data_IF_168580843484
#
_entry.id   IF_168580843484
#
_cell.length_a   1.000
_cell.length_b   1.000
_cell.length_c   1.000
_cell.angle_alpha   90.00
_cell.angle_beta   90.00
_cell.angle_gamma   90.00
#
_symmetry.space_group_name_H-M   'P 1'
#
loop_
_entity.id
_entity.type
_entity.pdbx_description
1 polymer ?
#
# COMPACT_ATOMS: atom_id res chain seq x y z
N UNK A 1 -24.58 -22.94 -5.76
CA UNK A 1 -23.02 -22.24 -5.87
C UNK A 1 -22.61 -21.30 -4.95
N UNK A 2 -22.03 -21.87 -3.90
CA UNK A 2 -20.81 -20.93 -2.94
C UNK A 2 -19.84 -20.30 -3.61
N UNK A 3 -19.80 -19.09 -3.25
CA UNK A 3 -19.15 -18.37 -4.31
C UNK A 3 -17.77 -18.42 -2.90
N UNK A 4 -16.57 -18.98 -3.08
CA UNK A 4 -15.36 -18.65 -2.06
C UNK A 4 -15.37 -16.70 -1.56
N UNK A 5 -15.58 -17.05 -0.14
CA UNK A 5 -15.80 -15.94 0.54
C UNK A 5 -14.31 -15.93 0.95
N UNK A 6 -13.47 -17.29 0.98
CA UNK A 6 -12.61 -17.33 1.74
C UNK A 6 -11.10 -16.57 1.50
N UNK A 7 -10.97 -17.25 -0.02
CA UNK A 7 -9.96 -16.98 -1.33
C UNK A 7 -9.98 -15.44 -1.10
N UNK A 8 -10.72 -14.39 -0.97
CA UNK A 8 -10.77 -13.07 -0.93
C UNK A 8 -10.38 -12.67 0.17
N UNK A 9 -10.29 -12.93 0.97
CA UNK A 9 -9.92 -12.41 2.81
C UNK A 9 -8.14 -12.78 3.01
N UNK A 10 -7.46 -13.80 2.53
CA UNK A 10 -6.15 -13.65 2.41
C UNK A 10 -5.59 -12.75 1.59
N UNK A 11 -6.25 -12.34 0.10
CA UNK A 11 -5.88 -11.93 -0.60
C UNK A 11 -5.70 -10.27 -0.37
N UNK A 12 -6.89 -9.55 0.33
CA UNK A 12 -6.93 -8.44 1.48
C UNK A 12 -5.61 -8.63 2.19
N UNK A 13 -5.30 -9.42 2.84
CA UNK A 13 -4.26 -9.23 4.18
C UNK A 13 -2.79 -9.10 2.96
N UNK A 14 -2.51 -9.67 2.36
CA UNK A 14 -1.36 -9.26 1.60
C UNK A 14 -1.45 -7.73 0.96
N UNK A 15 -2.71 -7.62 0.71
CA UNK A 15 -3.00 -6.30 0.67
C UNK A 15 -2.68 -5.02 1.85
N UNK A 16 -3.44 -5.23 2.88
CA UNK A 16 -3.50 -4.04 3.82
C UNK A 16 -2.36 -4.28 4.52
N UNK A 17 -1.11 -5.02 4.03
CA UNK A 17 0.37 -4.88 4.63
C UNK A 17 1.04 -3.99 3.41
N UNK A 18 0.80 -3.68 2.40
CA UNK A 18 0.87 -2.88 1.27
C UNK A 18 0.70 -1.67 1.51
N UNK A 19 -0.61 -1.24 2.06
CA UNK A 19 -1.00 0.15 2.37
C UNK A 19 -0.46 0.83 3.78
N UNK A 20 0.24 0.36 4.36
CA UNK A 20 1.21 1.22 5.36
C UNK A 20 2.01 2.06 4.87
N UNK A 21 2.84 1.63 3.99
CA UNK A 21 3.66 3.07 3.24
C UNK A 21 3.23 4.46 2.83
N UNK A 22 3.14 5.18 4.00
CA UNK A 22 3.32 6.48 3.70
C UNK A 22 4.66 6.84 3.13
N UNK A 23 4.47 7.68 2.11
CA UNK A 23 5.83 7.69 1.36
C UNK A 23 5.86 9.14 2.36
N UNK A 24 7.35 8.38 2.95
CA UNK A 24 8.51 9.09 3.71
C UNK A 24 9.06 9.71 3.06
N UNK A 25 9.23 10.99 2.60
CA UNK A 25 10.33 11.48 1.30
C UNK A 25 11.56 11.50 1.93
N UNK A 26 11.81 10.07 1.05
CA UNK A 26 14.00 10.04 1.27
C UNK A 26 14.16 10.25 0.13
N UNK A 27 14.66 11.59 0.01
CA UNK A 27 15.78 11.33 -1.40
C UNK A 27 16.94 10.51 -1.28
N UNK A 28 16.69 9.30 -1.38
CA UNK A 28 18.16 8.60 -1.67
C UNK A 28 18.46 8.20 -2.89
N UNK A 29 19.30 9.23 -3.29
CA UNK A 29 19.76 8.70 -4.71
C UNK A 29 21.01 7.61 -4.73
N UNK A 30 20.61 6.39 -4.72
CA UNK A 30 20.84 5.21 -4.54
C UNK A 30 20.79 4.70 -6.11
N UNK A 31 21.94 4.84 -6.98
CA UNK A 31 22.17 4.06 -8.61
C UNK A 31 21.99 2.68 -7.64
N UNK A 32 20.97 1.99 -7.95
CA UNK A 32 21.03 0.19 -7.35
C UNK A 32 21.49 -0.46 -8.98
N UNK A 33 23.14 -0.70 -8.77
CA UNK A 33 23.71 -1.38 -10.18
C UNK A 33 23.33 -2.72 -10.21
N UNK A 34 22.09 -2.93 -11.05
CA UNK A 34 21.79 -4.36 -11.64
C UNK A 34 22.56 -5.24 -11.68
N UNK A 35 22.65 -5.93 -11.10
CA UNK A 35 23.69 -6.80 -10.60
C UNK A 35 23.31 -7.86 -11.75
N UNK A 36 23.79 -8.11 -12.66
CA UNK A 36 23.54 -9.08 -13.87
C UNK A 36 23.96 -10.25 -13.03
N UNK A 37 22.85 -11.01 -12.60
CA UNK A 37 23.13 -12.48 -12.09
C UNK A 37 23.42 -13.22 -13.43
N UNK A 38 24.50 -13.59 -12.99
CA UNK A 38 25.02 -14.89 -14.32
C UNK A 38 23.89 -16.28 -14.13
N UNK A 39 23.51 -16.38 -15.24
CA UNK A 39 22.46 -17.22 -15.38
C UNK A 39 23.29 -19.07 -15.01
N UNK A 40 23.34 -18.95 -13.27
CA UNK A 40 23.70 -20.43 -13.41
C UNK A 40 22.39 -20.85 -12.93
N UNK A 41 22.46 -22.29 -12.73
CA UNK A 41 21.20 -22.83 -12.50
C UNK A 41 21.38 -22.45 -10.99
N UNK A 42 20.04 -21.65 -10.08
CA UNK A 42 20.32 -21.46 -8.74
C UNK A 42 19.29 -22.22 -8.44
N UNK A 43 19.42 -23.14 -7.31
CA UNK A 43 19.01 -24.17 -6.11
C UNK A 43 18.01 -23.99 -5.94
N UNK A 44 17.02 -24.36 -5.40
CA UNK A 44 15.89 -23.75 -4.84
C UNK A 44 16.11 -23.69 -3.11
N UNK A 45 17.14 -23.86 -3.04
CA UNK A 45 17.45 -23.76 -1.53
C UNK A 45 18.63 -22.78 -1.59
N UNK A 46 18.96 -22.24 -2.39
CA UNK A 46 20.25 -21.11 -2.08
C UNK A 46 19.56 -20.10 -1.64
N UNK A 47 20.24 -18.99 -0.91
CA UNK A 47 19.91 -18.39 -0.19
C UNK A 47 20.02 -16.81 -1.10
N UNK A 48 19.41 -16.14 -1.51
CA UNK A 48 19.16 -15.32 -2.85
C UNK A 48 19.13 -14.23 -2.07
N UNK A 49 18.82 -13.81 -0.35
CA UNK A 49 18.61 -12.64 0.10
C UNK A 49 18.62 -12.92 1.47
N UNK A 50 19.58 -11.80 2.04
CA UNK A 50 19.42 -11.92 3.51
C UNK A 50 19.06 -10.51 4.24
N UNK A 51 18.23 -10.89 5.53
CA UNK A 51 17.50 -9.79 6.67
C UNK A 51 17.72 -10.09 7.50
N UNK A 52 18.69 -8.93 8.40
CA UNK A 52 20.01 -9.75 9.24
C UNK A 52 20.61 -11.15 9.29
N UNK A 53 20.06 -11.73 10.40
CA UNK A 53 20.92 -13.19 10.06
C UNK A 53 19.58 -13.87 9.45
N UNK A 54 18.61 -13.83 9.07
CA UNK A 54 17.70 -14.81 8.57
C UNK A 54 17.92 -14.85 6.73
N UNK A 55 18.18 -15.79 6.29
CA UNK A 55 18.69 -16.10 4.80
C UNK A 55 17.16 -16.71 4.07
N UNK A 56 16.74 -15.95 3.29
CA UNK A 56 15.89 -16.39 2.33
C UNK A 56 15.83 -16.92 0.89
N UNK A 57 15.33 -17.90 1.01
CA UNK A 57 15.55 -19.18 -0.24
C UNK A 57 14.90 -18.95 -1.46
N UNK A 58 15.97 -19.09 -2.47
CA UNK A 58 15.10 -19.45 -3.87
C UNK A 58 14.13 -19.79 -3.71
N UNK A 59 13.28 -20.35 -3.39
CA UNK A 59 12.26 -21.18 -3.46
C UNK A 59 10.89 -20.33 -2.44
N UNK A 60 11.71 -19.29 -1.58
CA UNK A 60 10.77 -18.84 -1.02
C UNK A 60 10.19 -18.04 -1.83
N UNK A 61 11.13 -17.17 -2.50
CA UNK A 61 10.79 -15.80 -3.22
C UNK A 61 10.24 -16.68 -4.24
N UNK A 62 9.72 -17.09 -4.85
CA UNK A 62 9.13 -18.22 -6.14
C UNK A 62 7.92 -18.74 -5.41
N UNK A 63 7.54 -18.85 -4.63
CA UNK A 63 6.01 -18.79 -3.56
C UNK A 63 5.30 -17.68 -4.07
N UNK A 64 5.94 -16.49 -3.38
CA UNK A 64 5.34 -15.42 -3.00
C UNK A 64 4.84 -15.00 -4.69
N UNK A 65 6.30 -15.19 -5.62
CA UNK A 65 5.95 -14.96 -7.04
C UNK A 65 4.33 -15.57 -7.53
N UNK A 66 4.32 -16.67 -7.40
CA UNK A 66 2.86 -17.86 -7.21
C UNK A 66 1.79 -16.99 -7.01
N UNK A 67 1.71 -16.34 -5.80
CA UNK A 67 0.95 -15.79 -4.74
C UNK A 67 0.87 -14.83 -6.12
N UNK A 68 1.39 -13.69 -5.94
CA UNK A 68 1.27 -12.58 -6.54
C UNK A 68 0.60 -12.63 -8.26
N UNK A 69 1.19 -14.04 -8.88
CA UNK A 69 0.83 -14.25 -10.39
C UNK A 69 -1.01 -14.52 -10.39
N UNK A 70 -1.23 -14.81 -9.04
CA UNK A 70 -2.49 -15.72 -9.29
C UNK A 70 -3.22 -14.47 -9.27
N UNK A 71 -3.10 -13.28 -8.03
CA UNK A 71 -3.57 -12.01 -7.77
C UNK A 71 -3.93 -11.54 -8.84
N UNK A 72 -3.12 -11.22 -9.90
CA UNK A 72 -2.69 -10.46 -10.94
C UNK A 72 -3.01 -10.63 -11.84
N UNK A 73 -2.93 -12.06 -12.81
CA UNK A 73 -3.55 -12.63 -13.57
C UNK A 73 -4.65 -12.93 -13.66
N UNK A 74 -5.23 -13.14 -12.81
CA UNK A 74 -7.05 -13.44 -12.73
C UNK A 74 -7.74 -12.33 -12.79
N UNK A 75 -7.13 -11.53 -12.57
CA UNK A 75 -7.38 -10.02 -12.54
C UNK A 75 -7.55 -9.12 -14.25
N UNK A 76 -6.30 -9.43 -14.23
CA UNK A 76 -5.83 -8.30 -16.03
C UNK A 76 -5.01 -9.29 -16.52
N UNK A 77 -5.09 -10.60 -16.45
CA UNK A 77 -4.70 -11.36 -17.48
C UNK A 77 -2.78 -11.41 -17.20
N UNK A 78 -2.17 -12.69 -17.97
CA UNK A 78 -0.57 -13.02 -17.77
C UNK A 78 0.02 -11.78 -18.89
N UNK A 79 -0.92 -11.08 -19.76
CA UNK A 79 0.43 -9.82 -20.39
C UNK A 79 0.33 -8.71 -19.46
N UNK A 80 -0.11 -8.51 -18.85
CA UNK A 80 0.16 -7.67 -17.51
C UNK A 80 1.41 -7.34 -16.80
N UNK A 81 2.53 -8.22 -17.21
CA UNK A 81 3.91 -8.38 -16.46
C UNK A 81 4.52 -7.41 -17.02
N UNK A 82 4.10 -7.29 -18.57
CA UNK A 82 4.90 -6.65 -19.86
C UNK A 82 4.27 -5.03 -19.53
N UNK A 83 3.66 -4.76 -18.89
CA UNK A 83 2.82 -3.31 -19.21
C UNK A 83 4.06 -2.56 -18.55
N UNK A 84 3.59 -1.69 -19.27
CA UNK A 84 5.35 -0.46 -19.05
C UNK A 84 4.65 0.88 -18.44
N UNK A 85 5.03 0.87 -17.34
CA UNK A 85 4.76 2.48 -16.40
C UNK A 85 5.10 3.65 -16.60
N UNK A 86 6.02 3.48 -17.18
CA UNK A 86 6.82 4.51 -17.51
C UNK A 86 8.40 4.57 -17.35
N UNK A 87 9.25 5.32 -17.91
CA UNK A 87 10.54 5.39 -17.73
C UNK A 87 11.10 3.77 -17.66
N UNK A 88 11.13 3.18 -18.55
CA UNK A 88 11.59 1.54 -18.82
C UNK A 88 11.04 0.55 -17.68
N UNK A 89 9.93 1.11 -16.72
CA UNK A 89 9.97 0.23 -15.62
C UNK A 89 8.56 -0.57 -16.03
N UNK A 90 8.55 -1.99 -15.73
CA UNK A 90 7.37 -2.55 -16.16
C UNK A 90 6.91 -2.83 -14.55
N UNK A 91 5.10 -3.25 -14.99
CA UNK A 91 4.10 -4.05 -13.15
C UNK A 91 5.56 -5.44 -12.97
N UNK A 92 6.34 -6.35 -13.99
CA UNK A 92 7.07 -7.12 -13.34
C UNK A 92 8.14 -6.59 -12.65
N UNK A 93 8.90 -5.15 -12.90
CA UNK A 93 10.09 -4.90 -12.26
C UNK A 93 9.12 -4.41 -10.62
N UNK A 94 8.11 -3.75 -10.65
CA UNK A 94 7.76 -3.46 -9.85
C UNK A 94 7.15 -4.33 -8.49
N UNK A 95 6.79 -5.35 -9.06
CA UNK A 95 6.24 -6.72 -8.06
C UNK A 95 7.22 -7.24 -7.97
N UNK A 96 8.55 -7.23 -8.07
CA UNK A 96 9.75 -8.03 -7.65
C UNK A 96 10.43 -7.06 -6.67
N UNK A 97 10.04 -5.97 -6.49
CA UNK A 97 10.36 -5.24 -5.55
C UNK A 97 9.42 -4.84 -4.22
N UNK A 98 8.18 -5.13 -4.37
CA UNK A 98 6.96 -5.87 -4.15
C UNK A 98 7.35 -7.02 -2.71
N UNK A 99 7.48 -8.05 -4.13
CA UNK A 99 7.91 -9.35 -3.24
C UNK A 99 9.16 -9.27 -1.71
N UNK A 100 10.17 -8.69 -2.61
CA UNK A 100 11.47 -8.46 -1.67
C UNK A 100 11.06 -7.42 -0.21
N UNK A 101 10.64 -6.15 -0.54
CA UNK A 101 9.88 -6.12 0.92
C UNK A 101 9.04 -6.33 1.57
N UNK A 102 7.77 -7.21 0.52
CA UNK A 102 6.81 -7.88 1.86
C UNK A 102 7.79 -8.93 2.61
N UNK A 103 8.47 -9.98 1.90
CA UNK A 103 9.51 -11.25 2.42
C UNK A 103 10.61 -10.48 3.94
N UNK A 104 10.75 -8.73 3.48
CA UNK A 104 11.86 -8.02 4.54
C UNK A 104 11.05 -7.83 5.70
N UNK A 105 9.07 -7.17 5.47
CA UNK A 105 8.85 -6.87 6.54
C UNK A 105 8.19 -8.17 7.35
N UNK A 106 8.03 -9.08 6.55
CA UNK A 106 7.68 -10.43 7.36
C UNK A 106 9.09 -11.21 8.23
N UNK A 107 9.75 -11.12 7.88
CA UNK A 107 11.04 -11.18 8.40
C UNK A 107 11.38 -10.53 9.48
N UNK A 108 11.26 -9.20 9.65
CA UNK A 108 11.49 -8.31 10.35
C UNK A 108 10.54 -8.62 11.83
N UNK A 109 9.05 -8.62 11.34
CA UNK A 109 7.84 -9.14 12.07
C UNK A 109 8.23 -10.17 12.61
N UNK A 110 8.50 -11.28 12.16
CA UNK A 110 8.99 -12.87 12.61
C UNK A 110 9.78 -12.59 13.90
N UNK A 111 11.01 -11.55 13.40
CA UNK A 111 11.84 -11.45 14.96
C UNK A 111 11.97 -10.91 15.46
N UNK A 112 10.96 -10.00 15.57
CA UNK A 112 10.13 -8.69 17.15
C UNK A 112 8.90 -9.84 17.49
N UNK A 113 8.21 -10.39 17.14
CA UNK A 113 7.46 -12.00 17.47
C UNK A 113 8.22 -12.67 18.64
N UNK A 114 9.55 -13.43 18.13
CA UNK A 114 10.29 -14.35 18.82
C UNK A 114 11.02 -13.46 19.92
N UNK A 115 11.26 -12.30 19.81
CA UNK A 115 12.08 -10.83 21.00
C UNK A 115 10.67 -10.96 21.97
N UNK A 116 9.46 -10.69 21.11
CA UNK A 116 8.20 -10.03 22.34
C UNK A 116 7.61 -11.88 22.56
N UNK A 117 8.49 -13.12 22.31
CA UNK A 117 7.64 -14.32 22.85
C UNK A 117 6.28 -14.41 22.57
N UNK A 118 5.69 -13.67 21.07
CA UNK A 118 4.83 -14.09 20.71
C UNK A 118 4.72 -15.30 19.74
N UNK A 119 4.08 -16.36 19.88
CA UNK A 119 4.33 -17.64 19.14
C UNK A 119 3.00 -18.04 18.33
N UNK A 120 2.51 -18.95 17.19
CA UNK A 120 1.45 -19.26 16.70
C UNK A 120 1.48 -20.27 18.11
N UNK A 121 -0.42 -20.52 18.22
CA UNK A 121 -1.11 -21.62 18.66
C UNK A 121 -1.10 -22.76 17.47
N UNK A 122 -1.40 -23.95 18.10
CA UNK A 122 -1.78 -25.37 17.05
C UNK A 122 -2.92 -24.79 15.99
N UNK A 123 -3.71 -24.17 16.68
CA UNK A 123 -4.86 -24.48 15.75
C UNK A 123 -4.52 -23.35 14.80
N UNK A 124 -3.88 -22.03 14.89
CA UNK A 124 -3.25 -20.97 14.15
C UNK A 124 -2.18 -21.97 12.58
N UNK A 125 -1.79 -23.05 13.64
CA UNK A 125 -0.34 -23.41 12.39
C UNK A 125 -1.20 -24.27 11.78
N UNK A 126 -2.59 -24.83 11.46
CA UNK A 126 -3.03 -26.21 11.60
C UNK A 126 -3.74 -25.21 9.97
N UNK A 127 -4.22 -24.15 10.19
CA UNK A 127 -5.19 -23.22 9.81
C UNK A 127 -3.65 -23.03 8.86
N UNK A 128 -2.52 -22.66 8.63
CA UNK A 128 -1.96 -22.10 7.81
C UNK A 128 -1.59 -23.16 7.28
N UNK A 129 -1.16 -24.83 7.53
CA UNK A 129 -1.17 -25.95 6.58
C UNK A 129 -2.61 -25.84 5.44
N UNK A 130 -4.11 -25.81 5.92
CA UNK A 130 -5.05 -25.72 5.33
C UNK A 130 -5.01 -24.70 4.17
N UNK A 131 -4.52 -23.59 4.35
CA UNK A 131 -4.57 -22.72 3.51
C UNK A 131 -3.30 -22.87 2.08
N UNK A 132 -2.37 -23.78 2.53
CA UNK A 132 -1.36 -24.17 2.18
C UNK A 132 -2.06 -25.19 1.45
N UNK A 133 -2.31 -26.20 1.70
CA UNK A 133 -2.59 -27.29 0.88
C UNK A 133 -3.98 -26.93 0.10
N UNK A 134 -5.01 -25.93 -0.13
CA UNK A 134 -5.83 -25.57 -0.77
C UNK A 134 -5.22 -25.03 -1.80
N UNK A 135 -3.82 -23.96 -1.58
CA UNK A 135 -3.11 -23.43 -3.01
C UNK A 135 -2.47 -24.86 -3.49
N UNK A 136 -1.95 -25.33 -3.19
CA UNK A 136 -0.86 -26.48 -3.95
C UNK A 136 -2.04 -27.25 -4.34
N UNK A 137 -3.49 -27.52 -3.82
CA UNK A 137 -4.08 -28.58 -4.59
C UNK A 137 -4.49 -28.15 -5.85
N UNK A 138 -4.75 -26.87 -6.03
CA UNK A 138 -5.55 -26.07 -7.33
C UNK A 138 -4.17 -25.43 -8.18
N UNK A 139 -2.79 -25.56 -7.74
CA UNK A 139 -2.08 -25.57 -9.01
C UNK A 139 -1.65 -26.20 -9.79
N UNK A 140 -1.82 -25.83 -11.33
CA UNK A 140 -1.26 -26.70 -12.12
C UNK A 140 0.32 -27.60 -12.12
N UNK A 141 0.36 -28.87 -12.53
CA UNK A 141 1.45 -29.48 -12.51
C UNK A 141 2.80 -28.54 -12.40
N UNK A 142 2.66 -28.08 -13.45
CA UNK A 142 3.62 -26.71 -14.73
C UNK A 142 4.01 -26.27 -13.23
N UNK A 143 2.77 -25.15 -12.61
CA UNK A 143 3.09 -24.23 -11.94
C UNK A 143 3.79 -24.96 -10.65
N UNK A 144 3.40 -26.01 -10.35
CA UNK A 144 4.06 -26.54 -8.66
C UNK A 144 5.70 -26.70 -9.40
N UNK A 145 5.62 -27.23 -10.16
CA UNK A 145 7.55 -27.43 -10.81
C UNK A 145 7.96 -25.93 -11.00
N UNK A 146 7.51 -25.03 -11.54
CA UNK A 146 7.81 -23.48 -12.18
C UNK A 146 7.69 -23.09 -10.87
N UNK A 147 7.22 -23.41 -9.69
CA UNK A 147 7.39 -22.12 -8.11
C UNK A 147 7.72 -22.62 -7.07
N UNK A 148 8.26 -24.65 -7.15
CA UNK A 148 8.63 -24.97 -6.77
C UNK A 148 7.48 -24.93 -5.02
N UNK A 149 6.34 -25.14 -5.28
CA UNK A 149 5.07 -25.27 -4.57
C UNK A 149 5.22 -26.37 -3.75
N UNK A 150 5.37 -26.67 -2.28
CA UNK A 150 5.48 -27.23 -1.75
C UNK A 150 3.92 -27.14 -0.43
N UNK A 151 3.30 -28.26 0.22
CA UNK A 151 2.54 -27.54 1.57
C UNK A 151 3.37 -27.07 2.41
N UNK A 152 4.69 -27.68 2.85
CA UNK A 152 5.69 -27.23 3.64
C UNK A 152 6.12 -25.69 3.43
N UNK A 153 6.23 -25.74 2.41
CA UNK A 153 6.55 -24.14 1.72
C UNK A 153 5.74 -23.17 2.15
N UNK A 154 4.19 -23.08 1.58
CA UNK A 154 3.66 -22.49 1.50
C UNK A 154 3.34 -22.62 2.90
N UNK A 155 3.16 -23.53 3.87
CA UNK A 155 2.31 -23.08 5.21
C UNK A 155 3.45 -22.53 6.17
N UNK A 156 4.49 -22.55 5.52
CA UNK A 156 5.45 -21.18 6.47
C UNK A 156 4.91 -19.61 6.27
N UNK A 157 5.25 -19.41 4.40
CA UNK A 157 4.25 -18.32 4.45
C UNK A 157 3.50 -18.11 4.77
N UNK A 158 2.25 -18.68 4.85
CA UNK A 158 1.42 -18.63 5.97
C UNK A 158 1.28 -18.26 7.46
N UNK A 159 2.14 -19.22 8.04
CA UNK A 159 2.02 -19.18 9.43
C UNK A 159 3.30 -17.17 9.75
N UNK A 160 3.77 -16.73 8.41
CA UNK A 160 4.74 -15.27 8.62
C UNK A 160 3.54 -14.72 8.85
N UNK A 161 2.62 -14.62 7.84
CA UNK A 161 1.49 -13.95 7.35
C UNK A 161 0.03 -14.07 8.91
N UNK A 162 -0.08 -15.13 9.49
CA UNK A 162 -0.76 -14.96 10.49
C UNK A 162 -0.13 -14.42 11.80
N UNK A 163 1.59 -14.43 12.15
CA UNK A 163 1.98 -14.12 12.64
C UNK A 163 2.04 -12.39 12.93
N UNK A 164 2.44 -11.78 11.46
CA UNK A 164 2.46 -10.61 10.93
C UNK A 164 0.83 -10.05 11.81
N UNK A 165 0.02 -10.92 11.60
CA UNK A 165 -1.96 -10.29 11.77
C UNK A 165 -1.64 -10.31 13.24
N UNK A 166 -1.32 -11.30 14.05
CA UNK A 166 -1.09 -11.59 15.55
C UNK A 166 -0.45 -10.17 16.04
N UNK A 167 0.84 -10.17 15.44
CA UNK A 167 1.74 -9.35 15.82
C UNK A 167 1.32 -7.77 15.86
N UNK A 168 -0.15 -7.24 15.05
CA UNK A 168 -0.80 -5.99 14.91
C UNK A 168 -1.73 -5.84 15.79
N UNK A 169 -2.34 -6.89 16.15
CA UNK A 169 -3.48 -6.75 17.58
C UNK A 169 -2.27 -6.70 18.57
N UNK A 170 -1.20 -7.34 19.06
CA UNK A 170 -0.21 -7.06 20.15
C UNK A 170 0.13 -5.71 19.64
N UNK A 171 0.64 -5.17 19.20
CA UNK A 171 1.27 -3.62 19.03
C UNK A 171 -0.28 -2.70 19.15
N UNK A 172 -1.37 -3.13 19.03
CA UNK A 172 -2.64 -1.78 19.23
C UNK A 172 -3.52 -2.23 20.40
N UNK A 173 -3.12 -3.28 20.35
CA UNK A 173 -3.94 -3.92 21.86
C UNK A 173 -3.77 -2.72 23.30
N UNK A 174 -2.79 -1.95 23.11
CA UNK A 174 -3.07 -0.34 24.29
C UNK A 174 -3.20 0.80 23.77
N UNK A 175 -3.31 0.45 22.01
CA UNK A 175 -4.27 1.79 21.63
C UNK A 175 -5.11 2.53 22.05
N UNK A 176 -5.26 3.56 22.64
CA UNK A 176 -6.40 4.23 22.90
C UNK A 176 -7.79 4.46 21.82
N UNK A 177 -8.80 3.73 21.58
CA UNK A 177 -9.75 3.84 20.63
C UNK A 177 -10.85 4.05 20.89
N UNK A 178 -11.23 4.78 22.11
CA UNK A 178 -11.92 6.07 22.82
C UNK A 178 -12.01 7.31 22.13
N UNK A 179 -12.45 7.51 20.92
CA UNK A 179 -12.60 8.92 20.35
C UNK A 179 -13.69 9.62 21.25
N UNK A 180 -12.86 10.57 21.90
CA UNK A 180 -13.49 11.83 22.97
C UNK A 180 -14.60 12.21 21.95
N UNK A 181 -15.67 13.28 21.89
CA UNK A 181 -16.38 13.70 21.58
C UNK A 181 -15.91 15.41 20.38
N UNK A 182 -14.87 15.44 21.29
CA UNK A 182 -14.08 17.02 20.76
C UNK A 182 -13.00 16.40 20.04
N UNK A 183 -12.51 15.09 19.81
CA UNK A 183 -11.79 14.42 18.89
C UNK A 183 -12.54 14.21 17.76
N UNK A 184 -13.91 13.73 17.56
CA UNK A 184 -14.88 13.45 16.89
C UNK A 184 -15.64 14.80 16.38
N UNK A 185 -15.46 15.67 16.88
CA UNK A 185 -16.34 16.78 16.88
C UNK A 185 -15.67 17.52 15.09
N UNK A 186 -16.60 17.15 14.21
CA UNK A 186 -16.53 17.97 12.64
C UNK A 186 -17.28 19.46 13.08
N UNK A 187 -16.69 20.41 12.23
CA UNK A 187 -17.41 21.74 11.73
C UNK A 187 -17.77 21.76 10.68
N UNK A 188 -18.26 22.20 9.88
CA UNK A 188 -18.68 22.92 8.77
C UNK A 188 -18.56 24.03 8.62
N UNK A 189 -17.74 24.79 7.75
CA UNK A 189 -17.16 26.32 7.27
C UNK A 189 -17.49 26.36 5.93
N UNK A 190 -18.09 27.43 5.83
CA UNK A 190 -18.08 28.12 4.21
C UNK A 190 -17.17 29.12 4.43
N UNK A 191 -16.50 29.28 3.09
CA UNK A 191 -15.39 30.32 2.80
C UNK A 191 -15.68 30.96 1.12
N UNK A 192 -14.95 31.89 1.06
CA UNK A 192 -14.47 31.98 -0.19
C UNK A 192 -13.51 32.06 -0.78
N UNK A 193 -12.68 30.55 -1.68
CA UNK A 193 -11.27 30.86 -2.04
C UNK A 193 -10.98 31.96 -3.27
N UNK A 194 -9.99 32.56 -3.29
CA UNK A 194 -9.53 32.81 -4.26
C UNK A 194 -8.04 32.44 -4.62
N UNK A 195 -7.90 31.86 -5.73
CA UNK A 195 -7.07 31.57 -6.22
C UNK A 195 -5.75 32.30 -6.70
N UNK A 196 -4.91 32.70 -5.75
CA UNK A 196 -3.37 33.17 -6.18
C UNK A 196 -2.06 32.35 -7.01
N UNK A 197 -2.09 31.09 -7.10
CA UNK A 197 -1.98 30.23 -7.99
C UNK A 197 -2.40 29.47 -9.18
N UNK A 198 -1.58 29.65 -10.51
CA UNK A 198 -2.13 29.12 -12.02
C UNK A 198 -1.35 27.20 -12.08
N UNK A 199 -1.93 26.66 -12.88
CA UNK A 199 -0.78 25.48 -12.98
C UNK A 199 -0.98 25.65 -14.50
N UNK A 200 0.74 25.33 -15.35
CA UNK A 200 0.84 25.28 -16.58
C UNK A 200 0.13 24.19 -17.15
N UNK A 201 0.63 24.10 -18.56
CA UNK A 201 0.37 22.95 -19.25
C UNK A 201 0.63 21.33 -18.68
N UNK A 202 1.78 21.71 -18.04
CA UNK A 202 2.35 20.18 -17.50
C UNK A 202 2.02 20.06 -16.39
N UNK A 203 0.86 20.84 -15.37
CA UNK A 203 0.35 20.90 -13.96
C UNK A 203 1.23 21.34 -12.77
N UNK A 204 2.29 22.12 -13.65
CA UNK A 204 3.25 23.07 -12.70
C UNK A 204 2.83 24.22 -12.10
N UNK A 205 2.38 24.49 -10.44
CA UNK A 205 2.40 25.47 -10.00
C UNK A 205 2.79 26.66 -10.40
N UNK A 206 2.03 27.26 -10.75
CA UNK A 206 2.80 29.02 -11.39
C UNK A 206 2.22 29.77 -10.13
N UNK A 207 3.26 30.89 -9.60
CA UNK A 207 2.15 31.71 -8.90
C UNK A 207 1.99 33.28 -9.61
N UNK A 208 1.28 33.72 -9.37
CA UNK A 208 0.60 34.97 -9.90
C UNK A 208 1.75 35.87 -9.60
N UNK A 209 1.68 37.09 -10.01
CA UNK A 209 2.90 38.02 -10.54
C UNK A 209 2.34 38.78 -9.06
N UNK A 210 3.39 39.99 -8.75
CA UNK A 210 2.86 40.63 -7.94
C UNK A 210 1.62 41.91 -8.15
N UNK A 211 1.57 42.53 -9.15
CA UNK A 211 0.17 42.65 -9.62
C UNK A 211 -1.11 42.22 -9.48
N UNK A 212 -1.28 40.67 -10.03
CA UNK A 212 -2.24 39.89 -9.70
C UNK A 212 -2.43 39.43 -8.12
N UNK A 213 -1.34 39.19 -7.72
CA UNK A 213 -1.35 38.90 -6.36
C UNK A 213 -2.15 40.04 -5.60
N UNK A 214 -1.70 41.51 -5.90
CA UNK A 214 -2.85 42.86 -5.00
C UNK A 214 -3.91 43.15 -5.65
N UNK A 215 -4.13 42.69 -6.85
CA UNK A 215 -5.35 42.67 -7.21
C UNK A 215 -6.34 41.23 -6.24
N UNK A 216 -5.81 40.45 -6.59
CA UNK A 216 -6.27 39.29 -5.45
C UNK A 216 -6.94 39.70 -4.09
N UNK A 217 -5.72 40.34 -3.27
CA UNK A 217 -6.41 40.87 -1.91
C UNK A 217 -6.80 42.17 -1.83
N UNK A 218 -7.32 42.91 -2.78
CA UNK A 218 -8.01 43.70 -3.13
C UNK A 218 -9.11 43.37 -3.54
N UNK A 219 -10.13 42.04 -4.20
CA UNK A 219 -10.83 41.41 -4.17
C UNK A 219 -10.83 40.44 -2.81
N UNK A 220 -10.32 39.88 -1.88
CA UNK A 220 -10.69 39.55 -1.12
C UNK A 220 -10.99 40.62 0.47
N UNK A 221 -10.49 41.74 0.18
CA UNK A 221 -10.77 42.82 1.02
C UNK A 221 -12.31 43.63 0.51
N UNK A 222 -12.88 43.18 -0.15
CA UNK A 222 -13.82 43.56 -0.76
C UNK A 222 -15.41 42.75 -0.84
N UNK A 223 -14.81 41.53 -1.04
CA UNK A 223 -15.79 41.04 -1.17
C UNK A 223 -16.11 40.06 0.86
N UNK A 224 -15.02 40.24 1.92
CA UNK A 224 -14.71 40.87 3.10
C UNK A 224 -16.01 41.44 3.75
N UNK A 225 -15.83 42.51 2.51
CA UNK A 225 -16.90 43.93 3.63
C UNK A 225 -17.98 43.84 2.97
N UNK A 226 -18.49 42.96 1.56
CA UNK A 226 -20.07 42.54 1.05
C UNK A 226 -20.61 41.19 1.95
N UNK A 227 -19.37 40.07 2.57
CA UNK A 227 -19.78 39.27 2.81
C UNK A 227 -20.45 39.47 4.59
N UNK A 228 -20.12 40.16 4.85
CA UNK A 228 -20.61 41.50 6.13
C UNK A 228 -21.97 41.45 6.41
N UNK A 229 -22.47 42.42 5.03
CA UNK A 229 -23.46 42.44 4.46
C UNK A 229 -24.46 41.74 4.26
N UNK A 230 -24.35 40.39 3.72
CA UNK A 230 -25.06 39.22 3.53
C UNK A 230 -25.10 38.78 4.81
N UNK A 231 -27.08 38.37 4.33
CA UNK A 231 -28.00 37.83 4.87
C UNK A 231 -27.72 35.74 5.21
N UNK A 232 -27.32 35.40 3.86
CA UNK A 232 -27.27 34.20 3.73
C UNK A 232 -25.47 34.56 2.89
N UNK A 233 -24.46 33.80 3.89
CA UNK A 233 -23.13 34.03 3.40
C UNK A 233 -23.21 32.59 2.25
N UNK A 234 -23.60 31.76 2.61
CA UNK A 234 -23.41 30.75 1.67
C UNK A 234 -23.55 30.68 0.64
N UNK A 235 -24.91 30.92 0.20
CA UNK A 235 -25.68 31.65 -1.00
C UNK A 235 -24.25 32.41 -2.02
N UNK A 236 -23.81 33.36 -1.45
CA UNK A 236 -22.60 34.74 -1.45
C UNK A 236 -21.34 33.71 -1.89
N UNK A 237 -21.04 33.44 -0.92
CA UNK A 237 -19.74 32.24 -0.94
C UNK A 237 -19.44 32.10 -2.17
N UNK A 238 -20.76 30.50 -3.20
CA UNK A 238 -20.86 29.88 -4.10
C UNK A 238 -20.60 30.90 -5.49
N UNK A 239 -21.07 32.08 -5.11
CA UNK A 239 -21.47 32.79 -6.54
C UNK A 239 -19.97 33.79 -6.78
N UNK A 240 -18.87 34.26 -5.42
CA UNK A 240 -17.75 34.59 -5.10
C UNK A 240 -16.65 33.39 -5.09
N UNK A 241 -16.94 32.82 -4.83
CA UNK A 241 -15.51 31.69 -4.98
C UNK A 241 -14.81 31.00 -5.97
N UNK A 242 -13.35 31.39 -5.98
CA UNK A 242 -12.90 30.87 -6.96
C UNK A 242 -12.48 28.72 -6.94
N UNK A 243 -13.42 28.20 -5.32
CA UNK A 243 -13.40 26.99 -5.59
C UNK A 243 -14.52 25.98 -5.99
N UNK A 244 -14.84 25.14 -6.29
CA UNK A 244 -15.57 24.15 -6.77
C UNK A 244 -16.79 24.46 -5.48
N UNK A 245 -16.42 24.34 -4.62
CA UNK A 245 -17.74 24.59 -3.48
C UNK A 245 -17.02 25.37 -2.75
N UNK A 246 -18.19 25.66 -1.92
CA UNK A 246 -18.11 27.20 -0.76
C UNK A 246 -18.20 26.26 0.45
N UNK A 247 -18.11 25.59 1.20
CA UNK A 247 -18.52 24.85 2.27
C UNK A 247 -17.55 23.79 2.18
N UNK A 248 -17.22 23.28 3.01
CA UNK A 248 -16.48 21.50 3.78
C UNK A 248 -16.86 21.50 5.13
N UNK A 249 -16.58 20.31 5.30
CA UNK A 249 -16.72 19.84 6.78
C UNK A 249 -15.37 19.18 6.98
N UNK A 250 -14.87 19.40 8.34
CA UNK A 250 -13.81 19.80 8.65
C UNK A 250 -13.35 18.66 9.84
#
# INVERSE_FOLDING_TARGET
>A
MKKNKFTSCVLCMLLAVSFVMLPGCSKGSGTTKRVKLETGDISDTSIVMKIGNAGVKYSEVRNYCYLLKCQYESNFGGGIWDYNLGDNVTIGDEARQEIANLITQLKIIRKTADEMQVTLTSDEKDEAVRQAEEVVNNASPKDKKSYCLSIQNMSAIYEDNILAEKMFYVATDEADTVVTDDEARQIDIQYIEIITKSKDRNGTEISMNAATKKEAAKRAQNLLKAARKSDDFLSFAEENTDAVNASATI
#
